data_IF_928236352729
#
_entry.id   IF_928236352729
#
_cell.length_a   1.000
_cell.length_b   1.000
_cell.length_c   1.000
_cell.angle_alpha   90.00
_cell.angle_beta   90.00
_cell.angle_gamma   90.00
#
_symmetry.space_group_name_H-M   'P 1'
#
loop_
_entity.id
_entity.type
_entity.pdbx_description
1 polymer ?
#
# COMPACT_ATOMS: atom_id res chain seq x y z
N UNK A 1 -22.21 -2.69 19.12
CA UNK A 1 -21.26 -2.03 17.75
C UNK A 1 -21.72 -3.05 16.25
N UNK A 2 -21.91 -2.13 15.34
CA UNK A 2 -22.42 -2.29 13.95
C UNK A 2 -21.23 -3.56 13.65
N UNK A 3 -22.31 -4.82 13.03
CA UNK A 3 -22.02 -6.14 12.25
C UNK A 3 -20.79 -5.28 11.14
N UNK A 4 -19.58 -6.32 11.44
CA UNK A 4 -18.46 -6.29 10.51
C UNK A 4 -19.65 -6.42 9.21
N UNK A 5 -19.62 -5.64 8.03
CA UNK A 5 -19.53 -6.69 6.58
C UNK A 5 -18.64 -7.40 6.45
N UNK A 6 -19.23 -8.68 6.17
CA UNK A 6 -18.57 -9.60 6.01
C UNK A 6 -17.42 -9.27 4.77
N UNK A 7 -15.89 -9.88 5.24
CA UNK A 7 -15.02 -9.77 4.28
C UNK A 7 -15.12 -10.09 3.20
N UNK A 8 -14.86 -10.39 2.25
CA UNK A 8 -15.12 -11.01 0.74
C UNK A 8 -14.37 -12.27 1.33
N UNK A 9 -12.99 -12.40 1.98
CA UNK A 9 -12.80 -14.05 1.79
C UNK A 9 -13.44 -14.82 2.83
N UNK A 10 -14.23 -14.04 3.62
CA UNK A 10 -15.62 -15.00 4.78
C UNK A 10 -17.03 -14.96 4.04
N UNK A 11 -17.11 -14.11 3.09
CA UNK A 11 -18.53 -14.30 2.23
C UNK A 11 -18.00 -16.08 0.93
N UNK A 12 -17.22 -15.84 0.67
CA UNK A 12 -16.07 -16.90 -0.46
C UNK A 12 -16.56 -18.37 0.12
N UNK A 13 -16.06 -18.58 1.74
CA UNK A 13 -16.03 -19.24 2.44
C UNK A 13 -17.13 -19.93 2.75
N UNK A 14 -18.39 -19.07 2.92
CA UNK A 14 -19.85 -19.32 2.69
C UNK A 14 -20.66 -19.62 2.20
N UNK A 15 -19.79 -20.03 0.77
CA UNK A 15 -20.79 -20.02 -0.57
C UNK A 15 -20.67 -21.59 -0.52
N UNK A 16 -20.26 -22.20 0.02
CA UNK A 16 -20.12 -24.10 0.32
C UNK A 16 -20.27 -24.65 -1.14
N UNK A 17 -20.54 -25.91 -0.83
CA UNK A 17 -20.14 -27.05 -1.80
C UNK A 17 -20.96 -26.61 -3.26
N UNK A 18 -21.98 -25.76 -3.58
CA UNK A 18 -23.06 -25.74 -4.55
C UNK A 18 -23.96 -24.69 -4.57
N UNK A 19 -22.67 -23.10 -4.77
CA UNK A 19 -24.13 -21.97 -4.21
C UNK A 19 -24.82 -21.49 -5.11
N UNK A 20 -25.78 -21.27 -4.69
CA UNK A 20 -27.18 -20.85 -6.04
C UNK A 20 -26.46 -19.39 -6.52
N UNK A 21 -26.68 -19.17 -7.40
CA UNK A 21 -26.23 -18.03 -8.29
C UNK A 21 -26.45 -16.08 -7.83
N UNK A 22 -27.27 -16.44 -7.09
CA UNK A 22 -27.52 -15.12 -6.13
C UNK A 22 -27.01 -14.91 -5.17
N UNK A 23 -26.12 -15.87 -4.09
CA UNK A 23 -24.78 -15.95 -3.24
C UNK A 23 -23.67 -15.82 -3.31
N UNK A 24 -23.88 -16.05 -5.05
CA UNK A 24 -21.95 -15.97 -6.07
C UNK A 24 -22.08 -14.12 -7.03
N UNK A 25 -23.39 -13.92 -6.76
CA UNK A 25 -23.18 -12.32 -7.80
C UNK A 25 -22.76 -11.76 -5.92
N UNK A 26 -23.58 -12.16 -4.86
CA UNK A 26 -23.37 -11.13 -3.50
C UNK A 26 -21.59 -11.36 -3.05
N UNK A 27 -20.91 -12.45 -3.47
CA UNK A 27 -19.56 -12.61 -3.22
C UNK A 27 -18.48 -11.90 -4.19
N UNK A 28 -18.99 -11.51 -5.48
CA UNK A 28 -18.36 -11.01 -6.28
C UNK A 28 -18.57 -9.56 -6.42
N UNK A 29 -20.12 -9.25 -5.72
CA UNK A 29 -20.08 -7.55 -5.49
C UNK A 29 -19.40 -7.15 -4.01
N UNK A 30 -18.80 -7.82 -3.51
CA UNK A 30 -18.59 -7.61 -1.87
C UNK A 30 -16.80 -7.65 -2.45
N UNK A 31 -16.08 -8.56 -2.95
CA UNK A 31 -15.24 -8.43 -3.71
C UNK A 31 -14.71 -7.03 -4.61
N UNK A 32 -15.71 -6.94 -5.75
CA UNK A 32 -15.62 -5.36 -6.09
C UNK A 32 -15.05 -4.42 -5.32
N UNK A 33 -15.99 -3.99 -4.47
CA UNK A 33 -15.95 -3.55 -3.08
C UNK A 33 -14.59 -3.44 -2.11
N UNK A 34 -14.00 -4.17 -2.15
CA UNK A 34 -12.77 -4.51 -1.13
C UNK A 34 -12.17 -4.08 -2.08
N UNK A 35 -12.24 -4.86 -3.56
CA UNK A 35 -10.36 -4.41 -4.08
C UNK A 35 -10.91 -2.37 -4.72
N UNK A 36 -11.65 -2.56 -4.49
CA UNK A 36 -11.98 -0.47 -5.36
C UNK A 36 -11.53 -0.21 -3.80
N UNK A 37 -12.14 0.18 -2.15
CA UNK A 37 -11.55 0.16 -1.16
C UNK A 37 -10.03 0.23 -1.07
N UNK A 38 -9.37 -1.16 -1.28
CA UNK A 38 -7.78 -1.46 -1.75
C UNK A 38 -7.41 -0.44 -2.44
N UNK A 39 -7.65 0.21 -3.66
CA UNK A 39 -7.57 0.72 -4.59
C UNK A 39 -7.79 1.84 -4.52
N UNK A 40 -8.34 2.69 -3.56
CA UNK A 40 -8.37 4.04 -3.19
C UNK A 40 -7.41 4.08 -1.82
N UNK A 41 -7.30 3.27 -1.14
CA UNK A 41 -6.35 3.52 0.05
C UNK A 41 -4.52 3.94 -0.47
N UNK A 42 -4.60 2.82 -1.96
CA UNK A 42 -3.38 2.69 -2.68
C UNK A 42 -2.88 4.49 -3.16
N UNK A 43 -4.10 4.93 -3.41
CA UNK A 43 -4.05 6.35 -3.88
C UNK A 43 -3.84 7.15 -2.87
N UNK A 44 -3.87 7.14 -1.80
CA UNK A 44 -4.11 7.80 -0.60
C UNK A 44 -2.54 7.47 0.26
N UNK A 45 -2.36 6.48 0.28
CA UNK A 45 -1.06 5.87 1.02
C UNK A 45 0.42 6.99 0.67
N UNK A 46 1.16 7.35 1.86
CA UNK A 46 1.78 7.92 2.04
C UNK A 46 3.43 7.65 3.06
N UNK A 47 3.22 6.45 3.28
CA UNK A 47 4.61 5.79 4.05
C UNK A 47 4.44 4.72 3.23
N UNK A 48 5.53 4.05 3.86
CA UNK A 48 5.71 2.15 3.51
C UNK A 48 4.88 1.53 4.33
N UNK A 49 4.78 2.28 6.13
CA UNK A 49 4.33 0.77 6.77
C UNK A 49 2.33 0.82 6.30
N UNK A 50 1.91 2.29 5.66
CA UNK A 50 0.92 2.10 4.70
C UNK A 50 0.58 0.69 4.21
N UNK A 51 1.74 0.98 3.57
CA UNK A 51 2.06 -0.16 1.89
C UNK A 51 1.72 -1.48 2.53
N UNK A 52 2.58 -2.05 3.60
CA UNK A 52 2.52 -3.22 4.24
C UNK A 52 1.29 -4.03 4.62
N UNK A 53 0.47 -2.83 5.23
CA UNK A 53 -1.33 -3.06 5.46
C UNK A 53 -2.02 -3.72 4.76
N UNK A 54 -1.52 -2.71 2.82
CA UNK A 54 -2.28 -2.62 2.02
C UNK A 54 -1.80 -4.07 1.39
N UNK A 55 -0.79 -4.57 1.16
CA UNK A 55 -0.42 -5.89 0.23
C UNK A 55 -0.83 -7.02 1.55
N UNK A 56 -1.19 -6.57 2.65
CA UNK A 56 -1.73 -7.94 3.23
C UNK A 56 -3.38 -8.17 2.90
N UNK A 57 -3.96 -6.76 3.39
CA UNK A 57 -5.58 -6.52 2.48
C UNK A 57 -5.64 -6.96 1.04
N UNK A 58 -4.47 -6.85 0.28
CA UNK A 58 -4.77 -7.39 -1.26
C UNK A 58 -4.34 -9.16 -1.19
N UNK A 59 -3.73 -9.52 -0.62
CA UNK A 59 -3.41 -10.99 0.18
C UNK A 59 -4.45 -11.80 0.03
N UNK A 60 -5.23 -10.84 1.03
CA UNK A 60 -6.41 -11.51 1.41
C UNK A 60 -7.51 -11.82 0.80
N UNK A 61 -7.44 -11.04 0.20
CA UNK A 61 -8.42 -10.51 -1.79
C UNK A 61 -8.40 -11.41 -2.42
N UNK A 62 -6.61 -11.41 -3.10
CA UNK A 62 -6.66 -12.92 -3.58
C UNK A 62 -6.79 -13.63 -3.05
N UNK A 63 -6.41 -14.63 -1.85
CA UNK A 63 -6.69 -15.63 -1.66
C UNK A 63 -8.37 -16.32 -1.65
N UNK A 64 -8.87 -15.08 -1.40
CA UNK A 64 -11.09 -14.81 -1.71
C UNK A 64 -10.74 -15.57 -2.56
N UNK A 65 -10.53 -14.56 -4.10
CA UNK A 65 -10.85 -14.96 -5.19
C UNK A 65 -10.18 -16.11 -5.80
N UNK A 66 -9.06 -16.99 -5.65
CA UNK A 66 -8.73 -18.26 -5.71
C UNK A 66 -9.69 -18.94 -5.10
N UNK A 67 -9.65 -19.03 -4.23
CA UNK A 67 -11.26 -19.99 -2.92
C UNK A 67 -12.27 -19.74 -3.81
N UNK A 68 -13.03 -19.17 -4.93
CA UNK A 68 -14.06 -18.23 -5.12
C UNK A 68 -14.11 -18.77 -6.70
N UNK A 69 -12.87 -19.05 -7.81
CA UNK A 69 -12.87 -18.66 -8.66
C UNK A 69 -13.94 -20.30 -9.54
N UNK A 70 -13.94 -21.23 -8.96
CA UNK A 70 -14.73 -22.44 -10.10
C UNK A 70 -16.01 -21.82 -10.07
N UNK A 71 -16.30 -20.75 -8.67
CA UNK A 71 -17.94 -20.42 -8.75
C UNK A 71 -18.22 -19.27 -9.32
N UNK A 72 -17.51 -18.47 -9.78
CA UNK A 72 -17.15 -17.30 -10.51
C UNK A 72 -17.13 -17.39 -12.12
N UNK A 73 -16.52 -18.41 -12.56
CA UNK A 73 -16.43 -18.83 -13.78
C UNK A 73 -17.98 -19.93 -14.33
N UNK A 74 -17.97 -20.44 -12.99
CA UNK A 74 -19.58 -21.21 -13.31
C UNK A 74 -20.70 -19.76 -13.72
N UNK A 75 -20.64 -19.08 -12.69
CA UNK A 75 -21.79 -17.94 -13.61
C UNK A 75 -21.57 -16.88 -13.73
N UNK A 76 -20.18 -16.62 -14.68
CA UNK A 76 -19.79 -15.31 -15.37
C UNK A 76 -19.13 -14.20 -15.50
N UNK A 77 -18.77 -14.30 -13.81
CA UNK A 77 -18.60 -13.05 -13.29
C UNK A 77 -16.87 -12.86 -12.75
N UNK A 78 -16.06 -13.83 -13.79
CA UNK A 78 -14.42 -14.09 -12.99
C UNK A 78 -13.68 -12.51 -14.46
N UNK A 79 -14.23 -12.52 -15.32
CA UNK A 79 -13.78 -11.20 -16.35
C UNK A 79 -13.38 -9.98 -15.66
N UNK A 80 -14.38 -9.84 -14.49
CA UNK A 80 -14.59 -8.37 -13.64
C UNK A 80 -13.52 -8.34 -12.68
N UNK A 81 -13.52 -9.75 -12.13
CA UNK A 81 -12.69 -10.49 -11.26
C UNK A 81 -11.36 -10.16 -11.61
N UNK A 82 -10.83 -10.63 -12.46
CA UNK A 82 -9.63 -10.75 -13.36
C UNK A 82 -8.47 -9.41 -13.25
N UNK A 83 -9.86 -8.39 -14.15
CA UNK A 83 -9.26 -6.72 -14.54
C UNK A 83 -8.97 -6.42 -13.20
N UNK A 84 -9.92 -6.72 -12.04
CA UNK A 84 -9.89 -5.47 -10.92
C UNK A 84 -8.71 -6.24 -9.89
N UNK A 85 -7.99 -7.72 -9.94
CA UNK A 85 -7.39 -7.86 -9.22
C UNK A 85 -5.94 -7.23 -10.12
N UNK A 86 -5.64 -7.90 -11.36
CA UNK A 86 -5.01 -7.19 -11.78
C UNK A 86 -4.29 -5.34 -11.69
N UNK A 87 -5.52 -4.64 -12.03
CA UNK A 87 -5.51 -3.13 -11.38
C UNK A 87 -4.82 -2.72 -10.38
N UNK A 88 -5.39 -3.89 -9.20
CA UNK A 88 -5.00 -3.57 -8.13
C UNK A 88 -4.07 -4.01 -7.44
N UNK A 89 -3.51 -4.95 -7.82
CA UNK A 89 -1.70 -5.12 -8.00
C UNK A 89 -0.51 -3.93 -8.35
N UNK A 90 -1.33 -3.95 -9.87
CA UNK A 90 -0.61 -2.69 -10.41
C UNK A 90 -0.42 -1.54 -9.97
N UNK A 91 -1.70 -0.73 -8.97
CA UNK A 91 -1.53 0.15 -8.35
C UNK A 91 -0.87 0.16 -7.12
N UNK A 92 -0.90 -0.77 -6.30
CA UNK A 92 -0.17 -1.03 -5.21
C UNK A 92 1.68 -1.04 -5.67
N UNK A 93 1.97 -1.23 -6.86
CA UNK A 93 3.29 -1.90 -7.46
C UNK A 93 4.04 -0.90 -7.86
N UNK A 94 3.07 0.36 -8.53
CA UNK A 94 3.33 1.60 -8.93
C UNK A 94 3.17 2.62 -7.76
N UNK A 95 2.65 3.03 -6.82
CA UNK A 95 2.52 3.60 -5.81
C UNK A 95 4.06 3.49 -4.90
N UNK A 96 4.25 1.72 -4.43
CA UNK A 96 5.18 1.32 -3.57
C UNK A 96 6.66 2.05 -4.76
N UNK A 97 6.79 2.07 -5.62
CA UNK A 97 7.90 2.93 -6.10
C UNK A 97 7.92 4.02 -6.03
N UNK A 98 6.80 4.78 -5.84
CA UNK A 98 7.02 6.38 -6.13
C UNK A 98 7.48 6.93 -4.72
N UNK A 99 6.64 5.96 -3.33
CA UNK A 99 7.31 6.38 -1.95
C UNK A 99 8.86 6.38 -1.58
N UNK A 100 9.11 4.89 -2.27
CA UNK A 100 10.45 4.58 -1.69
C UNK A 100 12.12 5.42 -2.70
N UNK A 101 11.69 6.28 -3.76
CA UNK A 101 11.79 7.34 -4.33
C UNK A 101 12.04 8.15 -3.25
N UNK A 102 11.06 8.81 -2.95
CA UNK A 102 10.59 9.83 -2.31
C UNK A 102 11.56 9.83 -0.60
N UNK A 103 11.47 8.39 0.03
CA UNK A 103 12.14 8.41 1.24
C UNK A 103 13.73 8.28 0.60
N UNK A 104 14.18 7.68 -0.37
CA UNK A 104 14.99 8.09 -0.75
C UNK A 104 16.13 9.82 -1.27
N UNK A 105 15.12 10.25 -1.96
CA UNK A 105 15.14 11.56 -1.69
C UNK A 105 15.48 12.61 -0.57
N UNK A 106 14.72 12.00 0.36
CA UNK A 106 14.37 13.02 1.52
C UNK A 106 15.55 12.58 2.56
N UNK A 107 16.03 11.35 2.20
CA UNK A 107 17.30 10.75 3.36
C UNK A 107 18.18 11.88 2.43
N UNK A 108 19.02 11.44 0.86
CA UNK A 108 20.14 12.58 0.58
C UNK A 108 20.13 13.72 0.80
N UNK A 109 19.06 14.49 0.75
CA UNK A 109 18.95 15.86 1.39
C UNK A 109 19.13 16.11 2.95
N UNK A 110 18.58 15.34 3.78
CA UNK A 110 19.04 15.26 4.98
C UNK A 110 20.54 15.13 5.00
N UNK A 111 21.35 14.32 4.54
CA UNK A 111 22.32 14.07 4.57
C UNK A 111 23.20 15.70 4.30
N UNK A 112 22.53 16.24 2.83
CA UNK A 112 23.52 17.67 2.23
C UNK A 112 23.62 18.32 3.35
N UNK A 113 21.97 18.26 3.90
CA UNK A 113 22.10 19.80 5.23
C UNK A 113 22.65 18.88 6.11
N UNK A 114 22.82 18.19 6.73
CA UNK A 114 23.96 17.45 7.68
C UNK A 114 25.38 18.51 7.41
N UNK A 115 25.94 17.54 6.06
CA UNK A 115 27.34 18.62 5.71
C UNK A 115 27.21 19.83 5.60
N UNK A 116 26.56 20.08 5.17
CA UNK A 116 26.49 21.87 4.93
C UNK A 116 26.25 22.72 6.86
N UNK A 117 25.48 22.05 7.69
CA UNK A 117 25.75 22.26 9.36
C UNK A 117 27.09 22.48 9.08
N UNK A 118 27.54 21.25 9.48
CA UNK A 118 29.13 20.55 10.41
C UNK A 118 30.03 21.86 9.17
N UNK A 119 30.06 21.78 8.03
CA UNK A 119 31.24 22.53 7.55
C UNK A 119 31.38 24.43 8.04
N UNK A 120 29.99 24.19 8.49
CA UNK A 120 29.39 26.05 8.85
C UNK A 120 30.17 25.86 10.60
N UNK A 121 29.74 24.87 11.04
CA UNK A 121 30.26 24.86 12.67
C UNK A 121 31.98 24.74 12.31
N UNK A 122 32.58 23.62 11.81
CA UNK A 122 33.64 24.09 11.51
C UNK A 122 34.72 25.23 11.04
N UNK A 123 34.10 26.11 10.52
CA UNK A 123 34.22 27.61 9.71
C UNK A 123 34.11 28.96 10.59
N UNK A 124 33.65 28.26 11.61
CA UNK A 124 33.25 28.91 13.07
C UNK A 124 34.13 29.22 14.02
N UNK A 125 34.63 27.65 14.43
CA UNK A 125 35.51 27.50 15.43
C UNK A 125 36.96 27.14 15.03
N UNK A 126 37.45 27.72 13.73
CA UNK A 126 38.17 28.34 12.76
C UNK A 126 38.17 29.91 13.42
N UNK A 127 37.69 30.45 12.91
CA UNK A 127 37.76 31.74 13.23
C UNK A 127 37.99 32.17 14.25
N UNK A 128 37.21 31.58 15.50
CA UNK A 128 37.22 31.95 16.88
C UNK A 128 39.03 31.13 17.54
N UNK A 129 39.66 30.54 16.83
CA UNK A 129 40.82 30.34 16.97
C UNK A 129 41.82 31.18 16.95
N UNK A 130 41.71 32.15 15.47
CA UNK A 130 42.17 32.65 14.46
C UNK A 130 42.15 34.23 15.47
N UNK A 131 41.07 34.53 16.23
CA UNK A 131 41.47 35.88 16.66
C UNK A 131 41.40 35.43 18.20
N UNK A 132 41.54 34.51 18.91
CA UNK A 132 42.21 34.17 19.80
C UNK A 132 43.50 34.17 19.89
N UNK A 133 44.37 34.44 18.73
CA UNK A 133 45.70 33.85 18.44
C UNK A 133 46.49 35.52 18.07
N UNK A 134 45.57 36.41 18.10
CA UNK A 134 45.87 37.77 17.21
C UNK A 134 46.06 38.73 18.45
N UNK A 135 45.04 38.43 19.63
CA UNK A 135 45.19 39.26 20.82
C UNK A 135 46.18 38.87 21.66
N UNK A 136 47.36 38.28 21.42
CA UNK A 136 48.54 37.64 22.45
C UNK A 136 49.90 38.78 22.10
#
# INVERSE_FOLDING_TARGET
MKSQENDFYQTVLELGHNPGRRSVINAYRVGIREAQSIADKVCDAYSTDDFIDLKKEYITLRRAYVAGLSYFVKYGVQKDLDILMLNTVSMIHMRSGLIRNEEFYKGIQSIAESEKKRKQEESKDEELDTESNLVN
#
